data_IF_412791044095
#
_entry.id   IF_412791044095
#
_cell.length_a   1.000
_cell.length_b   1.000
_cell.length_c   1.000
_cell.angle_alpha   90.00
_cell.angle_beta   90.00
_cell.angle_gamma   90.00
#
_symmetry.space_group_name_H-M   'P 1'
#
loop_
_entity.id
_entity.type
_entity.pdbx_description
1 polymer ?
#
# COMPACT_ATOMS: atom_id res chain seq x y z
N UNK A 1 9.17 21.47 -21.78
CA UNK A 1 9.10 20.88 -21.27
C UNK A 1 7.73 20.09 -20.45
N UNK A 2 7.72 18.96 -21.08
CA UNK A 2 6.57 18.19 -21.21
C UNK A 2 5.89 18.02 -20.16
N UNK A 3 5.06 18.41 -19.01
CA UNK A 3 4.74 18.12 -17.62
C UNK A 3 4.37 16.55 -17.49
N UNK A 4 5.37 15.43 -16.29
CA UNK A 4 4.94 14.48 -16.42
C UNK A 4 4.12 13.96 -15.37
N UNK A 5 3.32 15.44 -14.79
CA UNK A 5 2.28 15.28 -13.52
C UNK A 5 1.09 14.36 -14.72
N UNK A 6 0.69 13.64 -15.46
CA UNK A 6 -0.48 12.71 -15.03
C UNK A 6 -0.72 11.92 -14.23
N UNK A 7 -2.18 12.01 -14.11
CA UNK A 7 -2.67 10.62 -13.11
C UNK A 7 -2.13 9.67 -12.89
N UNK A 8 -1.89 8.73 -14.21
CA UNK A 8 -1.52 7.55 -14.40
C UNK A 8 -0.22 7.44 -13.72
N UNK A 9 0.69 8.68 -14.20
CA UNK A 9 2.00 8.60 -13.29
C UNK A 9 1.99 9.04 -11.73
N UNK A 10 0.86 9.41 -11.33
CA UNK A 10 1.02 9.39 -9.68
C UNK A 10 0.85 8.23 -9.06
N UNK A 11 0.04 7.06 -9.63
CA UNK A 11 -0.70 6.08 -9.27
C UNK A 11 0.60 5.17 -9.04
N UNK A 12 0.90 5.32 -10.41
CA UNK A 12 2.63 4.19 -10.73
C UNK A 12 3.64 4.34 -9.46
N UNK A 13 3.45 5.61 -9.28
CA UNK A 13 4.57 6.52 -8.15
C UNK A 13 4.26 5.27 -6.71
N UNK A 14 3.31 5.88 -6.73
CA UNK A 14 2.41 5.34 -5.33
C UNK A 14 2.84 3.86 -5.23
N UNK A 15 2.23 2.33 -6.39
CA UNK A 15 2.72 1.65 -6.58
C UNK A 15 4.10 1.22 -6.25
N UNK A 16 5.32 2.00 -6.43
CA UNK A 16 6.39 1.87 -6.45
C UNK A 16 6.87 1.78 -4.70
N UNK A 17 6.24 3.36 -4.47
CA UNK A 17 6.44 3.43 -3.43
C UNK A 17 6.17 2.23 -1.90
N UNK A 18 5.17 1.60 -2.55
CA UNK A 18 4.35 0.47 -1.82
C UNK A 18 5.34 -0.89 -1.87
N UNK A 19 5.86 -0.82 -2.76
CA UNK A 19 6.82 -2.16 -3.50
C UNK A 19 8.02 -1.80 -2.61
N UNK A 20 8.41 -0.67 -2.50
CA UNK A 20 9.71 -0.56 -1.77
C UNK A 20 9.80 -0.46 -0.35
N UNK A 21 8.69 -0.50 0.34
CA UNK A 21 8.21 -0.68 1.57
C UNK A 21 8.13 -1.85 1.81
N UNK A 22 7.54 -2.96 0.72
CA UNK A 22 7.92 -4.24 1.00
C UNK A 22 9.43 -4.91 0.87
N UNK A 23 10.24 -4.39 -0.23
CA UNK A 23 11.86 -4.53 -0.36
C UNK A 23 12.38 -4.13 1.40
N UNK A 24 11.88 -3.25 2.07
CA UNK A 24 12.90 -2.89 3.30
C UNK A 24 12.40 -3.96 4.01
N UNK A 25 11.19 -4.83 4.37
CA UNK A 25 10.87 -5.73 4.83
C UNK A 25 11.66 -7.20 4.33
N UNK A 26 12.38 -7.06 3.49
CA UNK A 26 12.45 -8.54 2.71
C UNK A 26 14.07 -8.27 3.79
N UNK A 27 14.86 -8.30 3.89
CA UNK A 27 16.04 -7.78 4.87
C UNK A 27 15.22 -8.77 6.18
N UNK A 28 14.84 -8.51 6.66
CA UNK A 28 14.37 -9.16 7.95
C UNK A 28 13.05 -10.32 7.90
N UNK A 29 12.88 -10.41 7.55
CA UNK A 29 12.17 -12.12 6.09
C UNK A 29 13.73 -12.97 6.56
N UNK A 30 14.65 -12.68 5.52
CA UNK A 30 15.69 -13.35 5.48
C UNK A 30 16.30 -13.36 6.51
N UNK A 31 16.91 -12.37 7.19
CA UNK A 31 17.56 -12.78 8.74
C UNK A 31 16.64 -13.43 9.32
N UNK A 32 15.26 -13.90 9.78
CA UNK A 32 14.32 -14.42 10.32
C UNK A 32 14.54 -16.12 10.23
N UNK A 33 14.91 -16.22 8.67
CA UNK A 33 14.57 -17.89 8.03
C UNK A 33 16.38 -17.90 8.35
N UNK A 34 17.30 -17.70 8.35
CA UNK A 34 18.70 -17.75 8.62
C UNK A 34 18.70 -18.43 10.03
N UNK A 35 18.26 -17.44 10.87
CA UNK A 35 18.30 -17.86 12.31
C UNK A 35 16.96 -18.90 12.87
N UNK A 36 16.12 -19.46 12.10
CA UNK A 36 14.75 -20.13 12.48
C UNK A 36 14.47 -19.74 13.39
N UNK A 37 14.47 -18.03 13.86
CA UNK A 37 13.89 -17.14 15.27
C UNK A 37 13.36 -16.42 14.91
N UNK A 38 12.65 -15.71 15.75
CA UNK A 38 11.95 -14.37 15.15
C UNK A 38 12.67 -13.27 15.93
N UNK A 39 14.37 -12.70 15.35
CA UNK A 39 15.10 -11.93 15.64
C UNK A 39 14.19 -9.80 15.46
N UNK A 40 14.15 -9.40 16.63
CA UNK A 40 13.77 -8.68 17.30
C UNK A 40 12.16 -8.58 18.15
N UNK A 41 12.38 -9.20 18.99
CA UNK A 41 11.20 -9.90 19.81
C UNK A 41 9.43 -9.22 19.30
N UNK A 42 8.44 -9.30 20.17
CA UNK A 42 7.34 -8.26 19.94
C UNK A 42 7.58 -7.13 19.21
N UNK A 43 8.15 -6.46 19.52
CA UNK A 43 8.22 -5.16 19.02
C UNK A 43 9.29 -5.26 16.95
N UNK A 44 9.84 -6.26 16.96
CA UNK A 44 10.11 -6.62 15.39
C UNK A 44 9.07 -6.91 14.45
N UNK A 45 8.07 -7.89 14.79
CA UNK A 45 6.91 -8.56 14.71
C UNK A 45 6.00 -7.50 13.93
N UNK A 46 5.72 -6.74 15.63
CA UNK A 46 4.53 -5.46 15.38
C UNK A 46 4.82 -4.32 13.82
N UNK A 47 6.12 -4.31 13.70
CA UNK A 47 6.79 -3.36 12.74
C UNK A 47 6.61 -4.41 11.35
N UNK A 48 7.07 -5.25 11.28
CA UNK A 48 6.95 -5.89 10.31
C UNK A 48 5.83 -6.36 9.69
N UNK A 49 4.63 -6.72 10.94
CA UNK A 49 3.29 -6.93 10.34
C UNK A 49 2.53 -5.57 9.93
N UNK A 50 2.74 -4.16 10.42
CA UNK A 50 2.30 -3.44 10.02
C UNK A 50 2.60 -2.70 8.63
N UNK A 51 3.76 -3.15 8.33
CA UNK A 51 4.83 -2.51 7.37
C UNK A 51 4.00 -3.47 5.93
N UNK A 52 4.31 -4.20 6.71
CA UNK A 52 3.77 -5.88 5.60
C UNK A 52 2.27 -5.53 4.99
N UNK A 53 1.45 -5.07 5.90
CA UNK A 53 0.00 -4.85 5.70
C UNK A 53 -0.53 -3.46 5.34
N UNK A 54 0.18 -2.52 5.48
CA UNK A 54 0.47 -1.14 4.80
C UNK A 54 0.41 -1.75 3.29
N UNK A 55 1.48 -2.00 2.77
CA UNK A 55 1.98 -1.87 1.31
C UNK A 55 1.11 -3.48 0.78
N UNK A 56 0.39 -4.30 1.41
CA UNK A 56 -0.02 -5.32 0.88
C UNK A 56 -1.77 -4.67 0.83
N UNK A 57 -2.62 -4.21 1.65
CA UNK A 57 -3.87 -3.57 1.23
C UNK A 57 -3.47 -2.25 0.48
N UNK A 58 -2.47 -1.51 0.47
CA UNK A 58 -2.37 -0.09 -0.20
C UNK A 58 -2.38 -0.57 -1.34
N UNK A 59 -1.12 -1.76 -2.09
CA UNK A 59 -0.81 -1.85 -3.31
C UNK A 59 -2.27 -2.38 -3.97
N UNK A 60 -2.91 -3.80 -3.28
CA UNK A 60 -4.48 -3.96 -3.72
C UNK A 60 -5.23 -3.06 -4.20
N UNK A 61 -5.49 -2.24 -3.23
CA UNK A 61 -6.34 -0.76 -3.47
C UNK A 61 -5.51 -0.16 -4.76
N UNK A 62 -4.48 0.86 -4.99
CA UNK A 62 -3.95 1.19 -5.85
C UNK A 62 -3.93 0.06 -6.94
N UNK A 63 -3.97 -0.97 -7.23
CA UNK A 63 -4.34 -1.39 -8.19
C UNK A 63 -5.55 -1.30 -8.47
N UNK A 64 -6.27 -1.89 -7.93
CA UNK A 64 -7.65 -1.41 -8.17
C UNK A 64 -8.42 -0.11 -8.90
N UNK A 65 -7.67 1.18 -8.52
CA UNK A 65 -7.59 1.80 -8.88
C UNK A 65 -7.09 2.62 -10.01
N UNK A 66 -5.40 1.97 -10.48
CA UNK A 66 -5.09 2.24 -11.69
C UNK A 66 -5.67 1.26 -13.08
N UNK A 67 -6.44 0.04 -12.47
CA UNK A 67 -7.72 -0.56 -13.72
C UNK A 67 -8.64 0.60 -13.75
N UNK A 68 -9.21 0.88 -12.75
CA UNK A 68 -10.47 1.79 -13.03
C UNK A 68 -9.95 2.96 -13.91
N UNK A 69 -8.98 3.89 -13.93
CA UNK A 69 -8.53 5.06 -14.24
C UNK A 69 -8.23 4.11 -16.10
N UNK A 70 -7.26 2.94 -16.35
CA UNK A 70 -7.63 2.33 -17.74
C UNK A 70 -9.18 1.99 -18.33
N UNK A 71 -10.11 1.47 -17.37
CA UNK A 71 -11.03 1.41 -17.72
C UNK A 71 -11.68 2.54 -18.30
N UNK A 72 -11.73 3.53 -17.68
CA UNK A 72 -12.38 4.90 -17.94
C UNK A 72 -11.67 5.62 -18.80
N UNK A 73 -10.64 5.45 -19.49
CA UNK A 73 -9.91 5.82 -20.46
C UNK A 73 -10.51 5.13 -21.42
N UNK A 74 -11.02 4.18 -21.26
CA UNK A 74 -10.90 3.12 -22.66
C UNK A 74 -12.50 2.85 -23.14
N UNK A 75 -13.53 3.18 -22.06
CA UNK A 75 -15.02 3.08 -21.74
C UNK A 75 -15.46 4.54 -22.07
N UNK A 76 -14.77 5.85 -22.31
CA UNK A 76 -15.16 6.72 -22.35
C UNK A 76 -14.14 7.45 -23.31
N UNK A 77 -13.85 7.57 -24.30
CA UNK A 77 -12.43 8.54 -25.17
C UNK A 77 -12.69 9.83 -24.91
N UNK A 78 -14.09 10.45 -25.00
CA UNK A 78 -14.17 12.11 -24.97
C UNK A 78 -13.64 12.94 -23.74
N UNK A 79 -14.49 11.90 -22.64
CA UNK A 79 -14.20 12.66 -20.86
C UNK A 79 -13.15 11.32 -20.13
N UNK A 80 -12.96 10.32 -20.59
CA UNK A 80 -12.05 9.46 -19.71
C UNK A 80 -10.79 9.64 -19.17
N UNK A 81 -10.35 11.12 -19.45
CA UNK A 81 -9.08 11.36 -18.74
C UNK A 81 -9.34 12.18 -17.57
N UNK A 82 -8.49 11.18 -16.09
CA UNK A 82 -9.07 11.42 -15.07
C UNK A 82 -8.35 12.90 -14.55
N UNK A 83 -9.30 13.90 -14.11
CA UNK A 83 -8.80 14.82 -13.60
C UNK A 83 -7.26 15.33 -12.34
N UNK A 84 -6.68 15.66 -12.47
CA UNK A 84 -5.32 15.07 -11.28
C UNK A 84 -6.13 15.31 -9.63
N UNK A 85 -6.85 16.26 -9.55
CA UNK A 85 -7.40 16.43 -8.64
C UNK A 85 -8.82 15.32 -8.10
N UNK A 86 -9.02 14.66 -9.20
CA UNK A 86 -10.32 13.44 -8.89
C UNK A 86 -9.28 12.02 -8.33
N UNK A 87 -7.77 12.12 -9.37
CA UNK A 87 -6.51 11.02 -9.11
C UNK A 87 -6.52 11.20 -7.25
N UNK A 88 -6.09 12.27 -7.09
CA UNK A 88 -5.40 12.77 -5.32
C UNK A 88 -6.32 12.32 -4.44
N UNK A 89 -7.75 12.69 -4.96
CA UNK A 89 -8.97 12.11 -3.83
C UNK A 89 -8.68 10.43 -3.67
N UNK A 90 -8.67 10.04 -5.01
CA UNK A 90 -8.83 8.52 -5.08
C UNK A 90 -7.41 7.74 -4.23
N UNK A 91 -6.52 8.45 -4.46
CA UNK A 91 -5.06 8.27 -3.50
C UNK A 91 -5.09 8.38 -1.92
N UNK A 92 -6.17 9.34 -1.73
CA UNK A 92 -6.26 9.28 -0.18
C UNK A 92 -7.29 8.74 0.12
N UNK A 93 -8.44 8.11 -0.47
CA UNK A 93 -9.19 6.86 -0.20
C UNK A 93 -8.52 5.73 -0.19
N UNK A 94 -7.24 5.50 -1.22
CA UNK A 94 -6.56 4.21 -1.07
C UNK A 94 -5.89 3.89 0.01
N UNK A 95 -5.32 5.32 0.80
CA UNK A 95 -4.46 5.56 2.48
C UNK A 95 -5.80 5.34 3.58
N UNK A 96 -6.73 6.02 3.29
CA UNK A 96 -7.38 5.98 4.25
C UNK A 96 -8.45 4.38 4.38
N UNK A 97 -8.06 3.70 3.58
CA UNK A 97 -8.90 2.28 3.57
C UNK A 97 -7.69 1.58 3.83
N UNK A 98 -6.27 1.55 3.42
CA UNK A 98 -5.37 0.64 4.21
C UNK A 98 -4.64 0.76 5.76
N UNK A 99 -5.30 2.00 6.15
CA UNK A 99 -4.82 2.70 7.41
C UNK A 99 -5.63 1.72 8.66
N UNK A 100 -6.49 1.64 8.87
CA UNK A 100 -7.75 1.03 9.65
C UNK A 100 -7.25 -0.64 9.46
N UNK A 101 -7.54 -1.58 8.45
CA UNK A 101 -6.91 -2.84 8.15
C UNK A 101 -5.20 -2.44 8.75
N UNK A 102 -4.53 -2.17 8.66
CA UNK A 102 -2.81 -2.08 8.74
C UNK A 102 -2.68 -1.85 10.35
N UNK A 103 -3.39 -1.21 10.77
CA UNK A 103 -3.34 -0.42 12.77
C UNK A 103 -4.36 -1.74 13.44
N UNK A 104 -4.80 -2.44 13.24
CA UNK A 104 -6.10 -3.07 13.59
C UNK A 104 -4.94 -3.79 14.46
N UNK A 105 -4.22 -4.29 13.90
CA UNK A 105 -3.77 -5.69 14.97
C UNK A 105 -2.45 -5.26 15.52
N UNK A 106 -2.34 -3.85 15.32
CA UNK A 106 -1.27 -2.89 16.17
C UNK A 106 -1.73 -3.17 17.98
N UNK A 107 -1.02 -3.57 19.22
CA UNK A 107 -1.80 -3.01 20.46
C UNK A 107 -2.21 -2.20 20.91
N UNK A 108 -3.20 -1.35 19.89
CA UNK A 108 -4.01 -0.11 20.50
C UNK A 108 -5.18 -0.69 19.98
N UNK A 109 -5.57 -1.30 19.19
CA UNK A 109 -7.20 -1.01 18.37
C UNK A 109 -7.64 -2.99 18.82
N UNK A 110 -7.87 -3.61 19.68
CA UNK A 110 -8.50 -4.98 20.33
C UNK A 110 -9.90 -5.22 19.18
N UNK A 111 -10.02 -5.37 17.66
CA UNK A 111 -11.28 -5.75 17.36
C UNK A 111 -10.69 -6.36 16.27
N UNK A 112 -9.56 -7.18 16.12
CA UNK A 112 -9.01 -8.51 14.98
C UNK A 112 -8.19 -9.42 15.72
N UNK A 113 -7.51 -8.97 16.61
CA UNK A 113 -6.48 -9.71 17.45
C UNK A 113 -5.15 -9.29 17.36
N UNK A 114 -4.16 -10.09 17.72
CA UNK A 114 -2.97 -9.59 18.14
C UNK A 114 -2.12 -10.37 16.78
N UNK A 115 -1.01 -9.77 15.88
CA UNK A 115 0.13 -10.42 14.97
C UNK A 115 0.83 -11.81 16.09
N UNK A 116 0.65 -11.06 17.68
CA UNK A 116 2.05 -11.74 18.28
C UNK A 116 0.72 -12.99 19.01
N UNK A 117 0.64 -13.96 19.23
CA UNK A 117 0.17 -14.77 20.68
C UNK A 117 0.81 -14.18 21.89
#
# INVERSE_FOLDING_TARGET
TKSLKTPSNLFIFNQALLDLCMMVNMPMLVVNSFYQRVIGWETGCDIYGLFGSISGFGSAMNNAVIAYDRYRTIAFPIDGRLSMGKAFILMCFVWFWALPFSLSPMKSVDLFGKYVP
#
